data_IF_277640762706
#
_entry.id   IF_277640762706
#
_cell.length_a   1.000
_cell.length_b   1.000
_cell.length_c   1.000
_cell.angle_alpha   90.00
_cell.angle_beta   90.00
_cell.angle_gamma   90.00
#
_symmetry.space_group_name_H-M   'P 1'
#
loop_
_entity.id
_entity.type
_entity.pdbx_description
1 polymer ?
#
# COMPACT_ATOMS: atom_id res chain seq x y z
N UNK A 1 4.77 -6.26 -18.77
CA UNK A 1 6.16 -5.48 -18.58
C UNK A 1 6.93 -5.50 -19.65
N UNK A 2 7.50 -4.57 -19.70
CA UNK A 2 8.64 -4.06 -21.20
C UNK A 2 8.53 -5.74 -22.33
N UNK A 3 9.01 -6.58 -21.49
CA UNK A 3 9.03 -8.07 -22.45
C UNK A 3 8.35 -8.05 -23.52
N UNK A 4 6.55 -7.63 -22.70
CA UNK A 4 5.56 -8.05 -23.55
C UNK A 4 5.19 -6.86 -24.83
N UNK A 5 5.90 -6.03 -25.08
CA UNK A 5 5.87 -4.88 -26.07
C UNK A 5 7.13 -5.52 -27.35
N UNK A 6 7.69 -6.26 -26.97
CA UNK A 6 8.68 -6.70 -28.16
C UNK A 6 8.04 -7.64 -29.41
N UNK A 7 8.42 -6.94 -30.45
CA UNK A 7 7.69 -6.99 -31.54
C UNK A 7 6.15 -6.61 -32.17
N UNK A 8 5.69 -5.26 -30.98
CA UNK A 8 4.54 -4.56 -31.33
C UNK A 8 4.77 -3.49 -31.12
N UNK A 9 4.26 -2.45 -31.66
CA UNK A 9 4.71 -0.68 -31.61
C UNK A 9 3.26 -0.70 -31.15
N UNK A 10 3.34 0.60 -30.49
CA UNK A 10 1.72 1.73 -30.13
C UNK A 10 2.03 3.11 -30.77
N UNK A 11 1.01 3.94 -30.64
CA UNK A 11 1.10 5.34 -31.19
C UNK A 11 1.83 5.69 -30.14
N UNK A 12 1.22 5.63 -28.91
CA UNK A 12 1.95 6.67 -27.52
C UNK A 12 2.28 5.47 -26.29
N UNK A 13 3.68 5.53 -25.99
CA UNK A 13 4.21 4.66 -24.99
C UNK A 13 4.65 5.38 -23.79
N UNK A 14 3.69 5.31 -22.80
CA UNK A 14 4.86 5.72 -21.27
C UNK A 14 5.38 4.83 -20.76
N UNK A 15 6.34 5.65 -20.15
CA UNK A 15 7.59 5.05 -19.45
C UNK A 15 7.94 5.45 -18.16
N UNK A 16 7.21 4.56 -16.94
CA UNK A 16 7.47 5.01 -15.78
C UNK A 16 8.91 4.38 -15.07
N UNK A 17 9.86 5.38 -15.05
CA UNK A 17 10.74 5.17 -13.81
C UNK A 17 11.35 4.22 -12.63
N UNK A 18 9.90 4.55 -12.02
CA UNK A 18 9.14 4.07 -10.61
C UNK A 18 10.61 4.17 -9.75
N UNK A 19 11.67 5.33 -9.68
CA UNK A 19 12.53 5.56 -8.84
C UNK A 19 12.63 6.34 -8.13
N UNK A 20 12.54 6.54 -7.31
CA UNK A 20 12.59 7.52 -5.66
C UNK A 20 14.01 7.75 -5.03
N UNK A 21 14.31 8.56 -4.11
CA UNK A 21 15.33 9.01 -3.77
C UNK A 21 15.17 7.48 -2.36
N UNK A 22 14.57 6.70 -1.80
CA UNK A 22 14.72 5.47 -1.47
C UNK A 22 15.09 4.44 -2.23
N UNK A 23 15.39 4.43 -3.49
CA UNK A 23 15.40 3.18 -4.23
C UNK A 23 16.75 2.64 -4.11
N UNK A 24 16.23 1.40 -3.40
CA UNK A 24 18.25 0.17 -3.15
C UNK A 24 18.94 0.02 -4.29
N UNK A 25 20.03 -0.20 -4.09
CA UNK A 25 21.52 -0.37 -4.75
C UNK A 25 20.72 -1.74 -6.03
N UNK A 26 20.63 -2.79 -5.03
CA UNK A 26 19.98 -4.11 -5.99
C UNK A 26 18.98 -3.51 -7.40
N UNK A 27 18.05 -2.75 -6.92
CA UNK A 27 17.78 -2.22 -8.43
C UNK A 27 18.17 -1.26 -9.05
N UNK A 28 19.07 -0.57 -8.72
CA UNK A 28 19.61 0.50 -9.79
C UNK A 28 20.63 -0.36 -10.64
N UNK A 29 21.34 -1.23 -10.08
CA UNK A 29 22.13 -2.45 -10.39
C UNK A 29 21.57 -3.47 -11.67
N UNK A 30 19.82 -3.52 -11.34
CA UNK A 30 19.19 -4.25 -12.37
C UNK A 30 18.88 -3.47 -13.43
N UNK A 31 18.25 -2.04 -12.93
CA UNK A 31 18.04 -1.28 -14.14
C UNK A 31 19.90 -1.08 -15.19
N UNK A 32 20.50 -0.96 -14.71
CA UNK A 32 22.00 -0.54 -15.44
C UNK A 32 22.25 -1.86 -15.85
N UNK A 33 21.79 -3.30 -15.49
CA UNK A 33 22.15 -4.33 -16.62
C UNK A 33 21.12 -4.39 -17.58
N UNK A 34 20.46 -4.07 -17.51
CA UNK A 34 18.73 -3.75 -18.12
C UNK A 34 18.69 -3.45 -19.20
N UNK A 35 19.50 -2.80 -20.34
CA UNK A 35 19.68 -1.75 -21.10
C UNK A 35 18.51 -2.18 -22.11
N UNK A 36 18.29 -2.86 -22.27
CA UNK A 36 17.45 -3.48 -23.63
C UNK A 36 16.40 -2.73 -23.50
N UNK A 37 15.30 -3.00 -22.14
CA UNK A 37 13.96 -2.21 -21.37
C UNK A 37 14.41 -0.59 -21.64
N UNK A 38 15.22 -0.26 -22.36
CA UNK A 38 15.04 1.04 -22.52
C UNK A 38 14.81 1.26 -23.26
N UNK A 39 16.03 1.01 -24.51
CA UNK A 39 15.96 0.74 -25.95
C UNK A 39 14.69 0.18 -26.54
N UNK A 40 13.99 -0.36 -26.13
CA UNK A 40 12.36 -1.40 -26.79
C UNK A 40 11.63 -0.23 -26.05
N UNK A 41 11.96 0.55 -24.87
CA UNK A 41 10.38 1.76 -24.19
C UNK A 41 10.44 2.61 -25.05
N UNK A 42 11.67 3.07 -26.16
CA UNK A 42 11.71 4.44 -26.43
C UNK A 42 11.50 3.79 -28.14
N UNK A 43 11.91 2.92 -28.57
CA UNK A 43 11.50 2.49 -30.29
C UNK A 43 10.17 1.45 -30.52
N UNK A 44 9.31 1.48 -29.68
CA UNK A 44 8.00 1.03 -29.30
C UNK A 44 7.37 2.36 -29.67
N UNK A 45 7.60 3.22 -29.64
CA UNK A 45 6.65 4.71 -29.66
C UNK A 45 6.92 4.99 -30.95
N UNK A 46 5.34 5.51 -31.53
CA UNK A 46 5.27 5.55 -33.21
C UNK A 46 5.09 6.96 -32.98
N UNK A 47 4.28 7.78 -32.16
CA UNK A 47 4.04 9.20 -32.41
C UNK A 47 4.80 9.87 -31.17
N UNK A 48 4.21 9.25 -30.03
CA UNK A 48 4.77 9.67 -28.81
C UNK A 48 5.47 8.96 -27.65
N UNK A 49 6.53 9.41 -27.14
CA UNK A 49 6.69 8.99 -25.97
C UNK A 49 6.39 9.35 -24.80
N UNK A 50 6.01 9.22 -23.58
CA UNK A 50 5.99 9.97 -22.08
C UNK A 50 7.09 9.84 -20.67
N UNK A 51 8.43 9.86 -20.71
CA UNK A 51 8.99 9.55 -19.80
C UNK A 51 8.33 10.19 -18.39
N UNK A 52 8.03 9.25 -17.15
CA UNK A 52 7.58 9.73 -15.92
C UNK A 52 8.72 9.26 -15.18
N UNK A 53 9.02 10.26 -14.64
CA UNK A 53 10.44 9.66 -13.58
C UNK A 53 10.65 11.14 -12.58
N UNK A 54 11.64 11.05 -11.12
CA UNK A 54 11.33 11.68 -10.14
C UNK A 54 13.49 12.25 -10.97
N UNK A 55 13.35 13.44 -11.36
CA UNK A 55 14.49 13.70 -11.85
C UNK A 55 16.06 13.81 -10.65
N UNK A 56 15.49 13.90 -9.55
CA UNK A 56 16.45 14.23 -8.30
C UNK A 56 16.84 13.23 -8.07
N UNK A 57 16.14 12.27 -8.11
CA UNK A 57 16.00 10.39 -7.44
C UNK A 57 17.09 9.60 -8.69
N UNK A 58 16.66 9.96 -9.91
CA UNK A 58 17.86 9.38 -11.11
C UNK A 58 19.02 10.71 -11.00
N UNK A 59 19.28 11.63 -10.88
CA UNK A 59 20.68 12.23 -11.13
C UNK A 59 21.37 11.73 -9.72
N UNK A 60 20.86 11.67 -8.26
CA UNK A 60 21.05 10.74 -7.25
C UNK A 60 21.93 9.59 -7.47
N UNK A 61 21.05 8.69 -7.77
CA UNK A 61 21.38 7.01 -7.87
C UNK A 61 22.10 6.83 -9.07
N UNK A 62 22.01 7.53 -10.23
CA UNK A 62 22.37 6.71 -11.29
C UNK A 62 24.03 7.38 -11.10
N UNK A 63 24.86 6.67 -12.24
CA UNK A 63 26.11 7.23 -12.79
C UNK A 63 25.66 7.92 -13.92
N UNK A 64 27.19 8.47 -14.22
CA UNK A 64 26.64 9.53 -15.73
C UNK A 64 26.62 8.61 -16.88
N UNK A 65 27.24 7.06 -16.73
CA UNK A 65 27.01 6.06 -17.91
C UNK A 65 25.67 5.68 -18.03
N UNK A 66 25.01 5.59 -17.12
CA UNK A 66 23.43 5.20 -16.83
C UNK A 66 22.46 5.85 -17.87
N UNK A 67 21.75 4.66 -18.48
CA UNK A 67 21.24 4.74 -19.75
C UNK A 67 19.61 5.54 -19.19
N UNK A 68 19.16 5.10 -18.05
CA UNK A 68 17.55 5.69 -17.41
C UNK A 68 18.30 7.78 -17.46
N UNK A 69 19.87 7.50 -16.48
CA UNK A 69 20.32 9.10 -16.53
C UNK A 69 20.27 9.39 -17.91
N UNK A 70 20.86 8.97 -19.15
CA UNK A 70 20.88 9.92 -20.58
C UNK A 70 19.64 9.96 -20.89
N UNK A 71 18.98 9.30 -21.10
CA UNK A 71 17.31 8.77 -21.11
C UNK A 71 16.59 10.30 -20.45
N UNK A 72 16.79 10.73 -19.12
CA UNK A 72 15.81 11.62 -18.27
C UNK A 72 16.49 12.73 -18.71
N UNK A 73 18.00 13.19 -19.13
CA UNK A 73 18.70 14.32 -19.43
C UNK A 73 18.17 14.63 -20.73
N UNK A 74 18.23 13.50 -21.78
CA UNK A 74 17.45 13.95 -22.91
C UNK A 74 16.10 14.81 -23.10
N UNK A 75 15.28 13.62 -22.42
CA UNK A 75 13.68 14.06 -22.55
C UNK A 75 13.65 15.43 -21.67
N UNK A 76 14.22 15.60 -20.55
CA UNK A 76 14.18 16.73 -19.99
C UNK A 76 15.08 18.02 -20.60
N UNK A 77 15.95 17.91 -21.75
CA UNK A 77 16.82 19.05 -22.19
C UNK A 77 15.67 19.38 -23.74
N UNK A 78 15.27 18.33 -24.16
CA UNK A 78 14.68 18.18 -25.70
C UNK A 78 13.39 18.35 -25.98
N UNK A 79 12.51 17.23 -24.63
CA UNK A 79 11.27 17.18 -24.41
C UNK A 79 10.36 18.47 -23.75
N UNK A 80 8.98 18.20 -24.06
CA UNK A 80 8.08 19.16 -23.12
C UNK A 80 8.40 18.69 -21.55
N UNK A 81 8.62 19.49 -20.78
CA UNK A 81 8.60 18.86 -19.80
C UNK A 81 7.30 20.00 -18.70
N UNK A 82 6.81 18.89 -18.41
CA UNK A 82 5.59 19.08 -17.00
C UNK A 82 6.21 18.35 -15.80
N UNK A 83 6.75 19.54 -15.17
CA UNK A 83 6.55 18.81 -13.30
C UNK A 83 5.11 19.73 -12.95
N UNK A 84 3.95 18.49 -12.73
CA UNK A 84 2.49 18.95 -12.15
C UNK A 84 3.08 19.56 -10.95
N UNK A 85 2.61 20.73 -10.28
CA UNK A 85 2.17 20.77 -9.05
C UNK A 85 1.38 19.70 -8.05
N UNK A 86 2.02 19.09 -7.30
CA UNK A 86 1.29 17.84 -6.60
C UNK A 86 -0.14 19.39 -6.20
N UNK A 87 -1.14 18.97 -7.29
CA UNK A 87 -2.73 19.32 -6.65
C UNK A 87 -2.82 17.56 -5.96
N UNK A 88 -2.86 17.68 -4.75
CA UNK A 88 -3.07 16.89 -3.66
C UNK A 88 -4.66 17.41 -3.26
N UNK A 89 -5.34 17.17 -4.28
CA UNK A 89 -6.56 17.91 -4.10
C UNK A 89 -6.93 16.30 -3.11
N UNK A 90 -7.05 16.28 -1.81
CA UNK A 90 -7.26 15.70 -0.91
C UNK A 90 -9.14 15.69 -1.16
N UNK A 91 -8.99 14.89 -2.24
CA UNK A 91 -11.12 14.81 -2.36
C UNK A 91 -11.50 14.37 -1.33
N UNK A 92 -12.07 14.89 -0.43
CA UNK A 92 -13.11 14.65 0.74
C UNK A 92 -14.41 14.55 -0.56
N UNK A 93 -14.41 13.17 -0.48
CA UNK A 93 -15.37 12.28 -0.64
C UNK A 93 -15.86 11.15 -0.32
N UNK A 94 -16.88 10.86 1.04
CA UNK A 94 -17.07 10.92 2.19
C UNK A 94 -17.70 9.41 2.01
N UNK A 95 -18.37 8.71 3.18
CA UNK A 95 -18.91 7.69 3.50
C UNK A 95 -18.39 6.02 3.17
N UNK A 96 -18.63 4.78 3.99
CA UNK A 96 -18.05 3.55 3.70
C UNK A 96 -18.56 2.54 2.92
N UNK A 97 -18.21 2.55 2.19
CA UNK A 97 -17.74 1.72 0.80
C UNK A 97 -17.25 2.84 -0.04
N UNK A 98 -16.59 3.44 0.06
CA UNK A 98 -15.77 4.67 -0.70
C UNK A 98 -15.05 4.23 -1.62
N UNK A 99 -15.02 4.34 -2.49
CA UNK A 99 -13.96 4.86 -3.90
C UNK A 99 -12.44 4.31 -3.17
N UNK A 100 -12.10 5.08 -1.68
CA UNK A 100 -11.21 5.34 -1.23
C UNK A 100 -10.98 3.79 -0.34
N UNK A 101 -11.89 3.18 0.03
CA UNK A 101 -11.92 2.29 0.75
C UNK A 101 -11.65 0.81 0.05
N UNK A 102 -12.46 0.94 -0.98
CA UNK A 102 -12.08 -0.16 -2.37
C UNK A 102 -10.95 0.01 -2.88
N UNK A 103 -10.14 1.08 -3.30
CA UNK A 103 -8.57 1.42 -3.79
C UNK A 103 -7.61 1.06 -3.05
N UNK A 104 -7.77 1.12 -1.39
CA UNK A 104 -6.97 0.88 -0.48
C UNK A 104 -6.99 -0.53 -0.47
N UNK A 105 -8.54 -1.06 -0.42
CA UNK A 105 -8.67 -2.88 0.42
C UNK A 105 -7.81 -3.61 -1.32
N UNK A 106 -8.12 -3.38 -2.62
CA UNK A 106 -7.31 -3.67 -3.49
C UNK A 106 -5.59 -3.43 -3.30
N UNK A 107 -5.39 -2.57 -3.22
CA UNK A 107 -3.89 -2.29 -2.60
C UNK A 107 -3.32 -3.09 -2.19
N UNK A 108 -4.10 -3.46 -0.49
CA UNK A 108 -3.36 -4.57 0.30
C UNK A 108 -3.77 -5.61 -0.17
N UNK A 109 -4.88 -6.12 -0.33
CA UNK A 109 -5.62 -7.40 -1.09
C UNK A 109 -4.57 -8.37 -1.13
N UNK A 110 -3.42 -7.96 -2.60
CA UNK A 110 -2.32 -8.89 -3.00
C UNK A 110 -1.11 -9.58 -2.09
N UNK A 111 -1.13 -8.75 -1.27
CA UNK A 111 -0.01 -8.30 0.30
C UNK A 111 -0.49 -9.44 1.41
N UNK A 112 -1.65 -9.28 1.58
CA UNK A 112 -2.18 -10.49 2.72
C UNK A 112 -2.73 -11.62 2.46
N UNK A 113 -3.46 -11.75 1.29
CA UNK A 113 -4.10 -13.12 0.88
C UNK A 113 -3.00 -13.59 -0.48
N UNK A 114 -1.65 -13.43 -0.20
CA UNK A 114 -0.99 -14.57 -1.09
C UNK A 114 -0.81 -15.93 -0.59
N UNK A 115 -1.10 -16.85 -1.81
CA UNK A 115 -0.93 -18.21 -1.45
C UNK A 115 -0.19 -18.46 -0.57
N UNK A 116 -0.59 -19.38 0.21
CA UNK A 116 0.64 -19.99 1.72
C UNK A 116 0.46 -18.68 2.49
N UNK A 117 0.19 -17.89 2.37
CA UNK A 117 -0.50 -16.62 3.84
C UNK A 117 -1.23 -17.44 4.97
N UNK A 118 -0.59 -16.69 6.17
CA UNK A 118 -1.59 -17.48 7.01
C UNK A 118 -2.74 -15.92 7.46
N UNK A 119 -2.34 -14.77 6.70
CA UNK A 119 -3.24 -13.20 6.81
C UNK A 119 -4.68 -13.81 5.98
N UNK A 120 -5.58 -13.25 6.62
CA UNK A 120 -6.75 -12.65 5.81
C UNK A 120 -7.20 -11.40 5.69
N UNK A 121 -7.31 -10.79 4.77
CA UNK A 121 -7.66 -9.30 4.71
C UNK A 121 -9.57 -9.36 4.76
N UNK A 122 -10.30 -8.84 5.23
CA UNK A 122 -11.98 -8.67 4.59
C UNK A 122 -11.81 -7.33 4.80
N UNK A 123 -13.31 -6.55 3.82
CA UNK A 123 -13.49 -5.20 4.02
C UNK A 123 -14.84 -5.45 4.91
N UNK A 124 -15.29 -4.21 5.02
CA UNK A 124 -16.57 -3.65 5.56
C UNK A 124 -17.22 -4.51 6.89
N UNK A 125 -16.33 -4.88 7.62
CA UNK A 125 -16.64 -5.94 8.43
C UNK A 125 -17.10 -5.47 9.58
N UNK A 126 -18.17 -6.17 10.04
CA UNK A 126 -19.23 -5.75 11.46
C UNK A 126 -18.34 -5.90 12.54
N UNK A 127 -18.32 -4.92 13.67
CA UNK A 127 -17.25 -5.31 14.68
C UNK A 127 -17.90 -6.71 15.96
N UNK A 128 -18.91 -6.97 15.28
CA UNK A 128 -19.36 -8.31 16.22
C UNK A 128 -18.85 -9.47 15.34
N UNK A 129 -18.28 -9.17 14.12
CA UNK A 129 -18.06 -10.49 13.49
C UNK A 129 -16.05 -10.36 13.36
N UNK A 130 -15.87 -9.29 13.66
CA UNK A 130 -14.50 -8.88 13.71
C UNK A 130 -13.81 -9.38 14.83
N UNK A 131 -14.45 -9.32 15.95
CA UNK A 131 -14.02 -9.69 17.05
C UNK A 131 -14.85 -11.05 17.99
N UNK A 132 -14.03 -12.47 17.80
CA UNK A 132 -14.64 -13.26 18.08
C UNK A 132 -14.66 -13.66 19.88
N UNK A 133 -16.18 -13.77 20.28
CA UNK A 133 -16.48 -13.98 21.77
C UNK A 133 -16.50 -12.31 22.66
N UNK A 134 -16.66 -11.46 21.48
CA UNK A 134 -17.06 -9.90 21.91
C UNK A 134 -18.22 -10.02 23.07
N UNK A 135 -18.19 -9.30 24.75
CA UNK A 135 -18.59 -9.68 25.60
C UNK A 135 -19.91 -8.60 25.39
N UNK A 136 -21.38 -8.72 26.09
CA UNK A 136 -22.23 -8.27 25.69
C UNK A 136 -22.16 -6.83 26.19
N UNK A 137 -21.47 -6.42 27.40
CA UNK A 137 -21.45 -5.36 27.73
C UNK A 137 -20.57 -4.22 26.28
N UNK A 138 -19.33 -4.46 25.85
CA UNK A 138 -18.96 -3.97 25.04
C UNK A 138 -19.62 -3.70 23.62
N UNK A 139 -20.42 -4.72 23.24
CA UNK A 139 -21.44 -4.74 22.23
C UNK A 139 -22.10 -3.43 22.38
N UNK A 140 -22.96 -3.19 23.48
CA UNK A 140 -23.60 -1.57 23.76
C UNK A 140 -22.55 -0.40 23.39
N UNK A 141 -21.37 -0.46 23.36
CA UNK A 141 -20.07 0.50 23.05
C UNK A 141 -20.21 0.79 21.36
N UNK A 142 -20.47 -0.24 20.52
CA UNK A 142 -20.29 -0.38 19.05
C UNK A 142 -21.52 -0.19 18.59
N UNK A 143 -22.96 -0.90 19.04
CA UNK A 143 -24.32 -0.64 17.90
C UNK A 143 -23.94 -1.54 16.31
N UNK A 144 -23.96 -0.26 16.05
CA UNK A 144 -23.81 -1.13 14.50
C UNK A 144 -22.55 -1.02 13.63
N UNK A 145 -21.59 -0.24 14.77
CA UNK A 145 -20.21 -0.19 13.92
C UNK A 145 -19.66 -0.99 12.89
N UNK A 146 -19.26 -0.77 12.04
CA UNK A 146 -17.87 -2.19 11.08
C UNK A 146 -16.26 -1.23 11.10
N UNK A 147 -15.66 -1.79 10.89
CA UNK A 147 -14.21 -1.60 10.68
C UNK A 147 -13.90 -2.08 8.84
N UNK A 148 -13.35 -0.63 8.29
CA UNK A 148 -13.34 -0.79 6.80
C UNK A 148 -12.50 -1.69 6.16
N UNK A 149 -11.13 -2.03 6.92
CA UNK A 149 -10.57 -3.40 6.75
C UNK A 149 -9.57 -3.96 8.07
N UNK A 150 -10.01 -5.21 8.04
CA UNK A 150 -8.98 -6.13 8.96
C UNK A 150 -8.37 -6.97 8.27
N UNK A 151 -6.85 -7.04 9.26
CA UNK A 151 -6.19 -8.47 9.04
C UNK A 151 -6.39 -9.25 9.98
N UNK A 152 -6.94 -10.45 9.10
CA UNK A 152 -7.13 -11.52 10.65
C UNK A 152 -5.90 -12.89 10.33
N UNK A 153 -5.32 -13.17 11.35
CA UNK A 153 -4.54 -14.14 11.09
C UNK A 153 -5.10 -15.42 11.57
N UNK A 154 -4.14 -16.62 10.70
CA UNK A 154 -4.91 -17.95 11.13
C UNK A 154 -3.94 -18.86 12.63
N UNK A 155 -4.74 -18.71 13.71
CA UNK A 155 -4.28 -19.34 15.60
C UNK A 155 -4.59 -21.15 14.83
N UNK A 156 -3.36 -21.20 15.35
CA UNK A 156 -3.63 -23.01 15.56
C UNK A 156 -3.23 -23.36 16.76
N UNK A 157 -4.04 -24.14 17.41
CA UNK A 157 -4.04 -24.52 18.96
C UNK A 157 -3.91 -26.14 18.70
N UNK A 158 -3.22 -26.97 19.49
CA UNK A 158 -2.90 -28.40 19.83
C UNK A 158 -4.36 -28.65 20.34
N UNK A 159 -4.96 -27.86 20.66
CA UNK A 159 -6.32 -28.21 21.53
C UNK A 159 -8.00 -27.83 20.93
N UNK A 160 -7.58 -26.64 20.04
CA UNK A 160 -9.11 -26.15 19.41
C UNK A 160 -8.80 -26.16 18.04
N UNK A 161 -9.97 -26.45 17.35
CA UNK A 161 -9.96 -26.28 16.23
C UNK A 161 -9.46 -24.63 15.26
N UNK A 162 -8.74 -24.68 14.66
CA UNK A 162 -7.84 -23.42 13.96
C UNK A 162 -8.86 -22.22 13.77
N UNK A 163 -8.33 -21.11 13.73
CA UNK A 163 -9.88 -20.37 13.68
C UNK A 163 -8.74 -18.88 13.40
N UNK A 164 -9.36 -17.80 13.24
CA UNK A 164 -9.06 -16.85 12.47
C UNK A 164 -8.98 -15.50 13.38
N UNK A 165 -8.18 -15.07 13.78
CA UNK A 165 -7.90 -14.01 14.98
C UNK A 165 -7.58 -12.52 14.19
N UNK A 166 -8.56 -11.73 14.66
CA UNK A 166 -8.80 -10.41 13.84
C UNK A 166 -6.93 -9.43 14.81
N UNK A 167 -6.21 -8.95 14.27
CA UNK A 167 -5.10 -8.78 14.78
C UNK A 167 -4.58 -6.96 14.14
N UNK A 168 -5.37 -6.83 13.48
CA UNK A 168 -4.92 -4.96 12.63
C UNK A 168 -6.13 -5.15 11.89
N UNK A 169 -6.98 -3.65 12.62
CA UNK A 169 -8.16 -2.71 12.03
C UNK A 169 -7.01 -1.57 10.97
N UNK A 170 -7.89 -1.39 10.03
CA UNK A 170 -7.35 -0.17 9.21
C UNK A 170 -8.70 0.81 9.16
N UNK A 171 -8.88 2.13 9.34
CA UNK A 171 -9.97 3.18 9.31
C UNK A 171 -9.27 3.91 8.30
N UNK A 172 -10.41 4.12 7.27
CA UNK A 172 -9.48 4.97 6.32
C UNK A 172 -10.62 6.45 6.45
N UNK A 173 -9.97 7.96 7.03
CA UNK A 173 -10.30 8.58 8.15
C UNK A 173 -10.17 9.79 6.27
N UNK A 174 -11.95 10.14 6.18
CA UNK A 174 -12.14 11.30 5.74
C UNK A 174 -11.87 12.64 6.47
N UNK A 175 -11.80 13.69 5.77
CA UNK A 175 -12.30 15.19 6.48
C UNK A 175 -13.52 15.14 7.04
N UNK A 176 -14.18 14.26 7.29
CA UNK A 176 -15.41 14.43 8.40
C UNK A 176 -15.25 14.68 9.55
N UNK A 177 -14.36 14.39 10.62
CA UNK A 177 -14.09 13.90 11.71
C UNK A 177 -13.43 14.99 11.99
N UNK A 178 -13.20 15.76 11.57
CA UNK A 178 -12.28 17.82 11.81
C UNK A 178 -13.25 18.38 12.48
N UNK A 179 -13.85 18.47 14.14
CA UNK A 179 -14.58 19.50 14.60
C UNK A 179 -15.48 18.80 15.75
N UNK A 180 -16.35 17.49 15.15
CA UNK A 180 -17.25 17.42 16.20
C UNK A 180 -16.85 16.38 17.44
N UNK A 181 -17.43 17.34 18.35
CA UNK A 181 -17.29 16.33 19.82
C UNK A 181 -17.66 15.16 19.45
N UNK A 182 -18.70 14.14 19.34
CA UNK A 182 -19.43 13.26 18.95
C UNK A 182 -18.48 12.30 18.30
N UNK A 183 -17.81 12.72 17.38
CA UNK A 183 -17.08 12.05 16.21
C UNK A 183 -15.69 11.35 17.08
N UNK A 184 -15.26 12.39 17.90
CA UNK A 184 -13.83 12.33 18.92
C UNK A 184 -14.40 11.42 19.84
N UNK A 185 -15.39 11.36 20.83
CA UNK A 185 -16.04 10.62 21.46
C UNK A 185 -15.84 8.91 21.38
N UNK A 186 -16.66 8.57 19.82
CA UNK A 186 -17.19 7.76 19.16
C UNK A 186 -15.57 7.07 19.08
N UNK A 187 -14.29 7.58 18.45
CA UNK A 187 -13.22 7.11 17.78
C UNK A 187 -12.66 6.45 19.30
N UNK A 188 -12.58 7.76 20.33
CA UNK A 188 -11.61 6.76 21.51
C UNK A 188 -12.11 5.55 22.22
N UNK A 189 -13.98 5.30 21.50
CA UNK A 189 -14.44 3.90 21.94
C UNK A 189 -13.95 2.90 21.01
N UNK A 190 -13.78 3.26 19.79
CA UNK A 190 -12.84 2.29 18.92
C UNK A 190 -11.99 1.79 19.58
N UNK A 191 -10.73 2.44 19.64
CA UNK A 191 -9.73 2.69 20.37
C UNK A 191 -9.45 1.95 21.38
N UNK A 192 -10.23 2.24 22.90
CA UNK A 192 -10.67 1.65 23.64
C UNK A 192 -10.60 -0.20 23.80
N UNK A 193 -11.61 -0.72 22.88
CA UNK A 193 -11.85 -2.13 22.68
C UNK A 193 -10.56 -2.44 21.25
N UNK A 194 -10.00 -1.83 21.02
CA UNK A 194 -9.31 -2.87 20.26
C UNK A 194 -8.13 -2.53 20.96
N UNK A 195 -8.01 -2.16 21.93
CA UNK A 195 -7.07 -1.90 22.87
C UNK A 195 -7.50 -3.31 23.57
N UNK A 196 -8.80 -3.45 24.51
CA UNK A 196 -9.00 -4.87 25.22
C UNK A 196 -9.08 -5.38 24.52
N UNK A 197 -9.44 -6.07 23.41
CA UNK A 197 -9.27 -7.30 22.43
C UNK A 197 -8.01 -7.41 21.89
N UNK A 198 -6.82 -6.80 22.36
CA UNK A 198 -5.82 -6.60 21.66
C UNK A 198 -5.51 -6.33 19.57
N UNK A 199 -6.49 -5.72 19.36
CA UNK A 199 -6.46 -5.13 17.76
C UNK A 199 -6.06 -4.27 17.68
N UNK A 200 -4.99 -3.86 16.40
CA UNK A 200 -4.31 -2.77 16.68
C UNK A 200 -4.97 -1.99 15.53
N UNK A 201 -5.33 -0.74 16.29
CA UNK A 201 -6.00 0.19 14.85
C UNK A 201 -5.45 1.19 14.48
N UNK A 202 -4.97 1.32 12.85
CA UNK A 202 -4.42 2.00 11.94
C UNK A 202 -5.44 3.01 11.07
N UNK A 203 -5.27 4.21 11.62
CA UNK A 203 -5.83 5.21 10.95
C UNK A 203 -4.91 5.78 9.61
N UNK A 204 -5.91 5.30 8.27
CA UNK A 204 -4.82 5.95 6.94
C UNK A 204 -5.58 7.16 6.28
N UNK A 205 -5.27 8.48 6.37
CA UNK A 205 -5.96 9.65 5.61
C UNK A 205 -6.45 9.06 4.29
N UNK A 206 -7.16 9.78 3.79
CA UNK A 206 -8.15 9.52 2.33
C UNK A 206 -6.56 9.75 1.28
N UNK A 207 -5.67 10.55 1.61
CA UNK A 207 -4.44 10.83 0.47
C UNK A 207 -3.41 9.95 0.97
N UNK A 208 -3.70 8.79 1.78
CA UNK A 208 -2.80 7.86 1.91
C UNK A 208 -2.35 6.61 1.30
N UNK A 209 -4.22 6.40 0.96
CA UNK A 209 -4.54 4.54 0.70
C UNK A 209 -3.75 4.03 -0.76
N UNK A 210 -3.29 4.96 -1.21
CA UNK A 210 -2.40 4.40 -2.27
C UNK A 210 -0.90 4.08 -2.18
N UNK A 211 -0.40 4.73 -1.09
CA UNK A 211 0.44 4.79 -0.60
C UNK A 211 1.32 3.46 0.64
N UNK A 212 1.64 2.50 -0.78
CA UNK A 212 1.54 0.99 -0.37
C UNK A 212 3.04 1.05 0.56
N UNK A 213 3.85 1.01 0.45
CA UNK A 213 5.07 1.62 1.06
C UNK A 213 4.94 1.70 2.73
N UNK A 214 4.06 3.25 2.54
CA UNK A 214 3.77 3.61 3.66
C UNK A 214 2.83 2.65 4.97
N UNK A 215 1.72 2.27 3.88
CA UNK A 215 0.86 1.07 4.52
C UNK A 215 1.33 -0.19 5.23
N UNK A 216 2.13 -0.70 4.74
CA UNK A 216 2.79 -1.90 4.91
C UNK A 216 4.15 -1.48 6.22
N UNK A 217 4.71 -0.69 5.78
CA UNK A 217 5.58 0.07 7.07
C UNK A 217 4.71 0.41 8.37
N UNK A 218 3.90 0.73 8.34
CA UNK A 218 2.66 0.82 9.53
C UNK A 218 1.96 0.03 9.76
N UNK A 219 1.53 -1.47 9.32
CA UNK A 219 1.11 -2.57 9.40
C UNK A 219 2.18 -3.51 9.90
N UNK A 220 3.71 -3.61 9.55
CA UNK A 220 4.61 -4.20 10.28
C UNK A 220 5.33 -3.70 11.46
N UNK A 221 5.33 -2.70 11.44
CA UNK A 221 5.49 -1.88 12.88
C UNK A 221 4.46 -1.96 13.86
N UNK A 222 3.05 -1.91 13.55
CA UNK A 222 2.21 -2.16 14.58
C UNK A 222 1.78 -3.65 15.01
N UNK A 223 2.49 -4.53 13.95
CA UNK A 223 2.64 -6.20 14.22
C UNK A 223 3.88 -6.67 15.06
N UNK A 224 5.34 -5.77 14.90
CA UNK A 224 6.15 -6.14 15.71
C UNK A 224 5.81 -6.67 16.98
N UNK A 225 6.39 -7.60 17.26
CA UNK A 225 6.45 -8.48 18.88
C UNK A 225 4.89 -9.31 19.15
N UNK A 226 4.18 -9.21 17.88
CA UNK A 226 2.95 -10.40 17.92
C UNK A 226 3.69 -11.82 18.08
N UNK A 227 3.72 -12.58 18.80
CA UNK A 227 4.22 -14.15 19.36
C UNK A 227 3.93 -15.14 17.90
N UNK A 228 3.26 -14.46 17.16
CA UNK A 228 3.11 -15.50 15.75
C UNK A 228 3.05 -14.78 14.81
N UNK A 229 3.69 -13.44 14.37
CA UNK A 229 4.34 -12.58 13.88
C UNK A 229 5.47 -12.22 13.33
N UNK A 230 6.77 -12.72 14.19
CA UNK A 230 8.15 -12.79 13.81
C UNK A 230 8.33 -14.26 12.78
N UNK A 231 7.37 -15.35 13.27
CA UNK A 231 7.39 -16.28 12.72
C UNK A 231 7.03 -16.57 11.30
N UNK A 232 6.41 -15.08 11.31
CA UNK A 232 5.25 -15.06 9.60
C UNK A 232 6.45 -14.11 8.60
N UNK A 233 6.59 -12.93 9.11
CA UNK A 233 7.50 -12.45 8.45
C UNK A 233 8.78 -12.55 8.10
N UNK A 234 9.25 -13.35 8.70
CA UNK A 234 10.44 -14.44 7.94
C UNK A 234 10.18 -14.94 6.50
N UNK A 235 8.61 -15.16 6.25
CA UNK A 235 7.99 -16.07 4.98
C UNK A 235 7.81 -14.96 4.22
N UNK A 236 7.62 -13.74 3.93
CA UNK A 236 6.82 -12.74 4.36
C UNK A 236 7.55 -11.41 3.36
N UNK A 237 8.94 -11.50 3.84
CA UNK A 237 9.94 -10.69 3.09
C UNK A 237 9.74 -10.42 2.05
N UNK A 238 9.30 -9.31 0.84
CA UNK A 238 9.65 -9.09 0.30
C UNK A 238 11.31 -8.41 -0.42
N UNK A 239 11.86 -8.26 0.57
CA UNK A 239 13.42 -8.38 0.65
C UNK A 239 13.99 -9.41 0.82
N UNK A 240 14.07 -10.84 0.86
CA UNK A 240 14.27 -11.88 1.11
C UNK A 240 15.77 -11.97 1.49
N UNK A 241 16.45 -11.77 2.42
CA UNK A 241 18.34 -12.12 2.59
C UNK A 241 18.50 -13.85 1.80
N UNK A 242 18.87 -13.46 0.50
CA UNK A 242 19.49 -14.90 -0.07
C UNK A 242 20.21 -14.09 -1.20
#
# INVERSE_FOLDING_TARGET
>A
TIHTLQGSEKSVIIMSAALSIKTGKKTMDWINNNHELINVAVTRAKEKFIFVGDKEAIDKLSGEQSDIKILSDYVHSKGEVVVPKSEAVIVYDFSNDSKNEKDFFETVQPYFNRRGSKFKVERNVPLKQAIKGIKKEDLFLFGRKEFDVIVKVLVRSRLRRAFYRTIVAFEIDGGEHIGSQKAASLDRQKEEVCRLYGIKLIRIPNSAVKDYVAIISLFETATRGLKDFDKVYSQMSLFGED
#
